data_IF_918243223555
#
_entry.id   IF_918243223555
#
_cell.length_a   1.000
_cell.length_b   1.000
_cell.length_c   1.000
_cell.angle_alpha   90.00
_cell.angle_beta   90.00
_cell.angle_gamma   90.00
#
_symmetry.space_group_name_H-M   'P 1'
#
loop_
_entity.id
_entity.type
_entity.pdbx_description
1 polymer ?
#
# COMPACT_ATOMS: atom_id res chain seq x y z
N UNK A 1 9.55 9.43 -0.24
CA UNK A 1 9.95 7.82 -0.15
C UNK A 1 10.85 7.68 -1.32
N UNK A 2 11.82 7.54 -1.34
CA UNK A 2 12.69 7.29 -2.91
C UNK A 2 12.62 6.30 -3.50
N UNK A 3 12.31 5.65 -4.68
CA UNK A 3 12.56 4.83 -5.50
C UNK A 3 13.57 4.53 -6.51
N UNK A 4 14.29 3.88 -7.15
CA UNK A 4 15.00 4.22 -8.18
C UNK A 4 14.68 2.97 -9.19
N UNK A 5 14.96 2.68 -10.41
CA UNK A 5 15.18 1.65 -11.15
C UNK A 5 16.92 2.03 -12.05
N UNK A 6 18.11 0.90 -11.90
CA UNK A 6 19.13 1.25 -13.28
C UNK A 6 18.88 -0.17 -13.55
N UNK A 7 19.17 0.18 -15.37
CA UNK A 7 19.49 -0.85 -16.41
C UNK A 7 20.11 -0.05 -17.06
N UNK A 8 20.21 -1.23 -18.45
CA UNK A 8 20.92 -1.08 -19.38
C UNK A 8 20.07 -1.07 -20.70
N UNK A 9 19.09 -1.39 -20.15
CA UNK A 9 17.63 -1.53 -20.99
C UNK A 9 16.98 0.08 -21.26
N UNK A 10 17.03 0.79 -22.67
CA UNK A 10 17.12 2.04 -22.60
C UNK A 10 15.19 2.48 -22.59
N UNK A 11 14.71 1.33 -22.62
CA UNK A 11 13.10 1.09 -23.09
C UNK A 11 12.42 1.51 -21.54
N UNK A 12 13.61 1.37 -20.47
CA UNK A 12 13.13 1.65 -19.22
C UNK A 12 13.02 3.81 -18.71
N UNK A 13 13.75 4.21 -20.17
CA UNK A 13 14.00 5.74 -20.16
C UNK A 13 12.55 6.32 -20.78
N UNK A 14 11.80 5.37 -22.07
CA UNK A 14 10.58 5.24 -22.66
C UNK A 14 9.44 5.58 -21.66
N UNK A 15 9.45 5.93 -20.25
CA UNK A 15 8.20 5.84 -19.39
C UNK A 15 8.06 7.17 -19.30
N UNK A 16 6.68 8.00 -19.56
CA UNK A 16 6.72 9.29 -19.85
C UNK A 16 6.54 9.34 -17.99
N UNK A 17 6.44 10.56 -17.83
CA UNK A 17 6.44 11.35 -16.75
C UNK A 17 4.46 11.86 -16.78
N UNK A 18 3.84 11.58 -17.65
CA UNK A 18 2.75 12.36 -17.75
C UNK A 18 1.45 11.28 -17.37
N UNK A 19 2.16 9.87 -17.39
CA UNK A 19 0.80 8.97 -16.60
C UNK A 19 1.17 9.30 -15.06
N UNK A 20 -0.60 8.80 -14.17
CA UNK A 20 -0.70 8.74 -13.25
C UNK A 20 0.33 8.40 -12.22
N UNK A 21 0.53 8.15 -11.00
CA UNK A 21 1.85 8.34 -9.60
C UNK A 21 1.58 6.87 -10.17
N UNK A 22 0.22 5.83 -9.85
CA UNK A 22 0.23 4.43 -9.55
C UNK A 22 0.86 3.59 -11.13
N UNK A 23 0.40 3.93 -12.20
CA UNK A 23 0.58 3.82 -13.15
C UNK A 23 2.48 3.56 -13.55
N UNK A 24 2.82 5.07 -13.24
CA UNK A 24 4.41 5.33 -13.21
C UNK A 24 4.87 4.42 -12.16
N UNK A 25 4.53 3.96 -10.45
CA UNK A 25 5.28 3.46 -10.17
C UNK A 25 5.40 1.74 -10.24
N UNK A 26 3.91 1.43 -10.82
CA UNK A 26 3.64 -0.16 -11.17
C UNK A 26 4.55 -0.28 -12.36
N UNK A 27 4.90 0.47 -13.31
CA UNK A 27 5.95 0.13 -14.26
C UNK A 27 7.60 0.49 -14.07
N UNK A 28 8.02 1.15 -12.74
CA UNK A 28 8.89 1.41 -12.30
C UNK A 28 8.80 0.48 -11.14
N UNK A 29 7.99 -1.04 -10.91
CA UNK A 29 8.38 -1.93 -10.40
C UNK A 29 8.50 -2.93 -11.59
N UNK A 30 7.73 -2.81 -12.72
CA UNK A 30 8.06 -4.19 -13.81
C UNK A 30 9.16 -3.78 -13.84
N UNK A 31 10.07 -2.90 -14.19
CA UNK A 31 11.27 -2.60 -14.74
C UNK A 31 12.52 -3.26 -14.25
N UNK A 32 12.06 -3.61 -12.57
CA UNK A 32 13.08 -4.07 -11.87
C UNK A 32 13.51 -5.13 -12.32
N UNK A 33 12.24 -6.05 -12.94
CA UNK A 33 12.01 -7.75 -13.57
C UNK A 33 13.09 -7.81 -15.30
N UNK A 34 13.06 -6.64 -15.54
CA UNK A 34 13.55 -7.22 -16.89
C UNK A 34 14.67 -7.34 -17.03
N UNK A 35 15.23 -8.13 -18.37
CA UNK A 35 16.57 -7.94 -18.38
C UNK A 35 17.39 -7.31 -18.77
N UNK A 36 18.83 -7.33 -18.06
CA UNK A 36 19.46 -5.94 -18.23
C UNK A 36 19.11 -4.64 -16.85
N UNK A 37 17.92 -5.05 -16.26
CA UNK A 37 18.11 -4.63 -14.73
C UNK A 37 19.43 -5.06 -13.48
N UNK A 38 19.82 -3.99 -12.91
CA UNK A 38 20.41 -3.55 -12.11
C UNK A 38 20.36 -3.51 -10.72
N UNK A 39 19.49 -4.38 -10.25
CA UNK A 39 18.63 -4.70 -8.78
C UNK A 39 19.36 -3.83 -7.43
N UNK A 40 20.85 -4.58 -7.62
CA UNK A 40 21.66 -4.32 -5.83
C UNK A 40 21.81 -2.56 -6.31
N UNK A 41 22.10 -2.13 -7.23
CA UNK A 41 22.87 -1.02 -7.52
C UNK A 41 21.56 0.39 -7.95
N UNK A 42 20.35 -0.45 -8.24
CA UNK A 42 18.93 0.02 -7.95
C UNK A 42 18.73 0.11 -6.45
N UNK A 43 18.96 -0.41 -5.74
CA UNK A 43 18.39 -0.87 -4.86
C UNK A 43 19.62 0.35 -3.32
N UNK A 44 21.22 0.19 -4.03
CA UNK A 44 21.70 1.36 -3.34
C UNK A 44 21.44 2.56 -3.51
N UNK A 45 20.93 2.86 -4.86
CA UNK A 45 20.43 4.35 -5.19
C UNK A 45 19.42 4.94 -4.58
N UNK A 46 18.44 3.98 -4.14
CA UNK A 46 17.47 4.09 -3.23
C UNK A 46 17.53 4.41 -1.74
N UNK A 47 18.56 3.54 -1.19
CA UNK A 47 19.39 4.25 -0.28
C UNK A 47 20.20 5.36 -0.18
N UNK A 48 20.67 5.48 -1.11
CA UNK A 48 21.45 7.01 -1.17
C UNK A 48 20.65 8.48 -0.76
N UNK A 49 19.82 7.75 -1.98
CA UNK A 49 18.33 9.37 -1.99
C UNK A 49 17.56 8.90 -0.71
N UNK A 50 17.38 8.46 -0.47
CA UNK A 50 16.05 8.13 0.96
C UNK A 50 17.45 8.48 2.03
N UNK A 51 18.50 8.17 2.22
CA UNK A 51 19.52 8.93 3.23
C UNK A 51 19.58 10.31 3.13
N UNK A 52 19.69 10.71 1.52
CA UNK A 52 19.87 12.36 1.20
C UNK A 52 18.69 13.01 1.14
N UNK A 53 17.73 12.66 1.35
CA UNK A 53 16.55 13.34 1.34
C UNK A 53 15.83 13.43 2.87
N UNK A 54 16.22 12.35 3.97
CA UNK A 54 16.47 12.39 5.28
C UNK A 54 17.11 12.91 6.50
N UNK A 55 18.47 13.75 5.24
CA UNK A 55 19.34 14.58 6.37
C UNK A 55 18.93 16.09 6.00
N UNK A 56 17.81 16.32 4.64
CA UNK A 56 18.10 17.47 4.04
C UNK A 56 17.03 18.02 5.14
N UNK A 57 17.11 19.69 5.47
CA UNK A 57 16.80 20.59 6.47
C UNK A 57 14.97 21.19 5.52
N UNK A 58 14.12 21.05 6.76
CA UNK A 58 12.65 20.90 6.82
C UNK A 58 12.25 21.76 5.38
N UNK A 59 13.30 22.79 5.66
CA UNK A 59 12.91 24.52 4.91
C UNK A 59 13.06 24.05 3.61
N UNK A 60 14.11 23.17 2.92
CA UNK A 60 14.09 22.87 1.80
C UNK A 60 13.05 22.18 0.96
N UNK A 61 12.11 21.00 2.05
CA UNK A 61 10.87 20.40 1.50
C UNK A 61 9.72 21.48 1.31
N UNK A 62 9.87 22.27 2.26
CA UNK A 62 8.72 23.29 2.31
C UNK A 62 8.56 24.30 1.04
N UNK A 63 9.84 24.85 0.74
CA UNK A 63 10.13 25.36 -0.24
C UNK A 63 9.95 25.06 -1.48
N UNK A 64 10.51 23.50 -1.69
CA UNK A 64 9.83 22.35 -2.58
C UNK A 64 8.41 22.33 -3.24
N UNK A 65 7.38 22.69 -2.15
CA UNK A 65 5.92 22.37 -2.03
C UNK A 65 5.41 23.65 -2.55
N UNK A 66 6.14 24.43 -2.19
CA UNK A 66 5.26 25.84 -2.68
C UNK A 66 6.11 26.41 -4.06
N UNK A 67 6.92 25.74 -4.47
CA UNK A 67 7.58 26.49 -5.59
C UNK A 67 6.75 25.91 -7.32
N UNK A 68 7.12 26.42 -8.06
CA UNK A 68 6.73 25.92 -9.59
C UNK A 68 7.30 24.54 -9.77
N UNK A 69 6.67 23.66 -10.75
CA UNK A 69 7.41 22.51 -11.08
C UNK A 69 8.88 23.17 -12.14
N UNK A 70 8.63 24.00 -12.71
CA UNK A 70 10.46 24.23 -13.34
C UNK A 70 11.31 24.52 -12.35
N UNK A 71 10.73 25.42 -10.96
CA UNK A 71 11.79 25.77 -10.57
C UNK A 71 11.95 24.98 -9.49
N UNK A 72 11.46 23.66 -8.95
CA UNK A 72 11.76 22.33 -8.35
C UNK A 72 12.81 21.59 -9.31
N UNK A 73 11.98 21.41 -10.24
CA UNK A 73 12.85 20.92 -11.62
C UNK A 73 14.60 21.16 -11.36
N UNK A 74 14.88 22.71 -11.40
CA UNK A 74 16.33 23.27 -11.52
C UNK A 74 17.06 22.71 -9.48
N UNK A 75 16.08 22.76 -9.22
CA UNK A 75 16.70 22.60 -7.75
C UNK A 75 17.00 21.53 -7.84
N UNK A 76 16.12 20.58 -8.01
CA UNK A 76 16.17 18.73 -8.05
C UNK A 76 17.13 18.36 -9.18
N UNK A 77 17.45 18.88 -9.93
CA UNK A 77 18.50 18.85 -11.04
C UNK A 77 19.81 19.43 -10.60
N UNK A 78 19.89 20.34 -9.47
CA UNK A 78 21.46 20.99 -9.06
C UNK A 78 22.06 19.90 -8.32
N UNK A 79 20.77 19.05 -7.19
CA UNK A 79 20.96 18.33 -6.41
C UNK A 79 21.71 17.19 -6.67
N UNK A 80 20.71 16.26 -7.62
CA UNK A 80 21.17 14.92 -8.47
C UNK A 80 22.23 15.10 -9.18
N UNK A 81 22.70 16.16 -9.90
CA UNK A 81 23.38 16.53 -10.31
C UNK A 81 25.10 16.57 -9.78
N UNK A 82 25.30 16.75 -8.74
CA UNK A 82 25.77 16.82 -7.41
C UNK A 82 26.21 15.38 -6.69
N UNK A 83 25.23 14.90 -6.91
CA UNK A 83 24.96 13.45 -5.89
C UNK A 83 25.74 12.48 -6.71
N UNK A 84 25.27 12.54 -8.11
CA UNK A 84 25.73 11.40 -9.33
C UNK A 84 27.28 12.08 -9.68
N UNK A 85 27.66 13.29 -9.37
CA UNK A 85 28.65 13.69 -10.27
C UNK A 85 28.79 14.04 -11.39
N UNK A 86 27.43 14.03 -11.96
CA UNK A 86 27.83 14.15 -13.47
C UNK A 86 27.07 15.17 -14.04
N UNK A 87 27.76 16.44 -14.69
CA UNK A 87 26.88 17.85 -15.03
C UNK A 87 26.09 17.22 -16.58
N UNK A 88 25.94 15.96 -16.98
CA UNK A 88 25.18 15.63 -18.13
C UNK A 88 23.76 15.00 -17.99
N UNK A 89 23.77 15.04 -16.88
CA UNK A 89 22.58 14.52 -15.88
C UNK A 89 20.98 15.05 -16.60
N UNK A 90 20.30 14.44 -17.48
CA UNK A 90 19.51 15.15 -17.81
C UNK A 90 17.74 14.69 -16.59
N UNK A 91 17.15 15.97 -16.09
CA UNK A 91 16.15 15.50 -15.12
C UNK A 91 15.14 16.13 -15.28
N UNK A 92 14.19 15.03 -15.59
CA UNK A 92 12.38 15.56 -15.66
C UNK A 92 11.94 15.35 -14.59
N UNK A 93 10.88 16.70 -14.37
CA UNK A 93 10.15 16.32 -12.91
C UNK A 93 8.97 16.53 -13.08
N UNK A 94 8.12 15.57 -12.68
CA UNK A 94 6.35 15.91 -12.12
C UNK A 94 6.10 16.45 -11.00
N UNK A 95 5.39 17.50 -10.31
CA UNK A 95 5.03 17.67 -9.42
C UNK A 95 3.48 16.69 -9.38
N UNK A 96 2.90 15.52 -8.31
CA UNK A 96 1.84 15.26 -8.73
C UNK A 96 1.20 15.43 -6.86
N UNK A 97 0.09 15.71 -6.92
CA UNK A 97 -0.52 15.97 -5.83
C UNK A 97 -1.44 14.36 -5.38
N UNK A 98 -0.06 14.02 -4.00
CA UNK A 98 -1.35 12.52 -3.90
C UNK A 98 -2.20 12.18 -3.43
N UNK A 99 -4.00 12.91 -3.63
CA UNK A 99 -4.59 12.84 -3.20
C UNK A 99 -5.65 11.46 -2.85
N UNK A 100 -6.33 11.22 -1.67
CA UNK A 100 -7.09 10.02 -1.60
C UNK A 100 -8.01 9.61 -2.41
N UNK A 101 -8.43 10.50 -3.77
CA UNK A 101 -9.36 10.44 -4.52
C UNK A 101 -8.63 9.54 -5.89
N UNK A 102 -7.37 9.90 -6.12
CA UNK A 102 -6.46 9.02 -6.99
C UNK A 102 -6.58 7.67 -7.05
N UNK A 103 -6.45 7.09 -5.78
CA UNK A 103 -6.44 6.04 -4.94
C UNK A 103 -8.03 4.97 -5.41
N UNK A 104 -9.02 6.15 -6.01
CA UNK A 104 -10.21 5.67 -5.92
C UNK A 104 -10.36 5.25 -8.31
N UNK A 105 -9.57 6.17 -8.45
CA UNK A 105 -9.60 6.53 -10.00
C UNK A 105 -9.38 5.64 -10.69
N UNK A 106 -8.03 4.43 -10.00
CA UNK A 106 -6.94 3.32 -10.79
C UNK A 106 -8.49 2.18 -10.74
N UNK A 107 -9.69 2.30 -10.63
CA UNK A 107 -10.75 1.49 -11.13
C UNK A 107 -11.17 2.00 -12.10
N UNK A 108 -11.51 3.16 -12.62
CA UNK A 108 -12.07 3.51 -13.99
C UNK A 108 -11.33 4.14 -14.99
N UNK A 109 -10.55 2.94 -15.42
CA UNK A 109 -10.22 2.81 -16.67
C UNK A 109 -11.61 2.39 -17.62
N UNK A 110 -12.24 2.83 -18.39
CA UNK A 110 -12.71 2.51 -19.49
C UNK A 110 -12.49 1.11 -20.37
N UNK A 111 -12.48 -0.05 -20.17
CA UNK A 111 -12.58 -1.18 -20.86
C UNK A 111 -12.99 -0.89 -22.13
N UNK A 112 -12.20 -1.57 -23.40
CA UNK A 112 -12.65 -1.73 -24.67
C UNK A 112 -14.07 -2.56 -24.36
N UNK A 113 -14.81 -1.74 -25.22
CA UNK A 113 -16.09 -3.04 -25.51
C UNK A 113 -16.06 -3.95 -26.00
N UNK A 114 -15.67 -5.27 -26.04
CA UNK A 114 -16.04 -6.42 -25.89
C UNK A 114 -18.21 -6.86 -26.65
N UNK A 115 -18.08 -7.53 -27.94
CA UNK A 115 -19.55 -7.49 -28.44
C UNK A 115 -20.17 -8.63 -26.99
N UNK A 116 -21.50 -7.83 -26.80
CA UNK A 116 -22.62 -8.51 -26.62
C UNK A 116 -22.51 -10.16 -27.12
N UNK A 117 -22.53 -11.21 -26.49
CA UNK A 117 -22.88 -12.74 -26.49
C UNK A 117 -23.33 -13.02 -24.51
N UNK A 118 -24.37 -13.31 -24.88
CA UNK A 118 -25.47 -14.17 -24.06
C UNK A 118 -25.01 -14.69 -22.70
N UNK A 119 -25.81 -14.71 -21.91
CA UNK A 119 -26.02 -14.53 -20.39
C UNK A 119 -25.24 -15.80 -19.78
N UNK A 120 -24.83 -16.10 -18.56
CA UNK A 120 -25.22 -16.83 -17.18
C UNK A 120 -24.30 -16.37 -16.20
N UNK A 121 -25.21 -16.24 -15.53
CA UNK A 121 -24.65 -16.30 -13.82
C UNK A 121 -24.06 -15.37 -13.06
N UNK A 122 -24.98 -14.75 -12.58
CA UNK A 122 -23.88 -13.80 -11.04
C UNK A 122 -22.62 -14.46 -10.66
N UNK A 123 -21.97 -13.86 -10.80
CA UNK A 123 -20.54 -14.07 -9.97
C UNK A 123 -20.32 -12.48 -9.34
N UNK A 124 -20.55 -12.10 -8.36
CA UNK A 124 -19.72 -10.85 -7.46
C UNK A 124 -18.53 -10.72 -8.37
N UNK A 125 -17.90 -9.59 -8.82
CA UNK A 125 -16.84 -9.58 -9.43
C UNK A 125 -15.88 -9.70 -8.33
N UNK A 126 -15.14 -10.44 -8.33
CA UNK A 126 -14.22 -10.90 -7.17
C UNK A 126 -13.16 -9.66 -8.13
N UNK A 127 -13.16 -8.50 -6.92
CA UNK A 127 -11.86 -7.67 -6.77
C UNK A 127 -10.52 -8.78 -6.14
N UNK A 128 -9.41 -8.51 -6.84
CA UNK A 128 -8.42 -9.29 -6.52
C UNK A 128 -8.16 -9.16 -5.28
N UNK A 129 -8.98 -9.43 -4.52
CA UNK A 129 -8.37 -9.38 -3.26
C UNK A 129 -6.77 -9.88 -2.46
N UNK A 130 -5.84 -9.35 -1.96
CA UNK A 130 -4.49 -9.71 -1.91
C UNK A 130 -5.02 -9.92 -0.34
N UNK A 131 -4.88 -11.54 0.06
CA UNK A 131 -5.62 -12.05 0.99
C UNK A 131 -4.52 -12.54 2.00
N UNK A 132 -3.97 -11.76 2.90
CA UNK A 132 -2.62 -12.29 3.74
C UNK A 132 -3.10 -13.22 5.00
N UNK A 133 -1.88 -14.04 5.18
CA UNK A 133 -1.94 -14.33 6.27
C UNK A 133 -1.96 -14.10 7.37
N UNK A 134 -2.73 -13.61 8.68
CA UNK A 134 -2.88 -13.02 10.25
C UNK A 134 -2.91 -14.00 11.32
N UNK A 135 -2.46 -13.44 12.26
CA UNK A 135 -2.77 -13.60 13.62
C UNK A 135 -3.57 -13.10 14.33
N UNK A 136 -4.60 -13.58 15.55
CA UNK A 136 -5.32 -12.36 16.05
C UNK A 136 -4.63 -12.46 17.38
N UNK A 137 -4.47 -11.41 18.32
CA UNK A 137 -3.96 -11.42 19.77
C UNK A 137 -5.05 -11.87 20.37
N UNK A 138 -4.77 -12.58 21.53
CA UNK A 138 -5.83 -13.07 22.44
C UNK A 138 -5.69 -11.89 23.73
N UNK A 139 -7.23 -12.22 24.26
CA UNK A 139 -7.41 -11.67 25.45
C UNK A 139 -8.49 -12.50 26.44
N UNK A 140 -7.94 -12.47 27.49
CA UNK A 140 -8.93 -13.69 28.56
C UNK A 140 -10.58 -12.64 28.72
N UNK A 141 -9.91 -11.36 28.17
CA UNK A 141 -11.29 -10.82 28.96
C UNK A 141 -12.28 -10.11 27.60
N UNK A 142 -11.48 -10.20 26.72
CA UNK A 142 -12.33 -10.22 25.14
C UNK A 142 -13.17 -10.95 24.81
N UNK A 143 -13.79 -11.16 23.90
CA UNK A 143 -15.35 -11.95 23.35
C UNK A 143 -14.62 -13.13 22.75
N UNK A 144 -15.98 -14.00 22.70
CA UNK A 144 -15.33 -15.14 22.01
C UNK A 144 -14.88 -15.29 20.45
N UNK A 145 -14.44 -15.52 19.82
CA UNK A 145 -13.90 -16.00 18.09
C UNK A 145 -15.47 -15.95 17.21
N UNK A 146 -16.70 -16.39 17.82
CA UNK A 146 -17.51 -16.96 17.73
C UNK A 146 -18.25 -16.21 18.09
N UNK A 147 -18.68 -14.45 18.28
CA UNK A 147 -19.20 -14.00 18.86
C UNK A 147 -18.99 -12.29 18.33
N UNK A 148 -17.51 -12.46 17.39
CA UNK A 148 -17.05 -11.13 16.90
C UNK A 148 -18.68 -11.00 15.70
N UNK A 149 -18.54 -9.32 15.50
CA UNK A 149 -19.71 -9.19 14.27
C UNK A 149 -18.68 -8.35 13.19
N UNK A 150 -19.01 -8.36 12.50
CA UNK A 150 -18.62 -7.43 11.00
C UNK A 150 -18.54 -6.10 11.37
N UNK A 151 -17.64 -4.87 11.57
CA UNK A 151 -17.56 -3.79 12.18
C UNK A 151 -16.69 -3.71 13.54
N UNK A 152 -16.19 -4.83 14.34
CA UNK A 152 -15.30 -4.71 15.36
C UNK A 152 -13.92 -4.66 14.86
N UNK A 153 -13.21 -4.17 16.11
CA UNK A 153 -11.90 -3.62 15.73
C UNK A 153 -11.21 -5.13 16.50
N UNK A 154 -10.09 -5.72 15.67
CA UNK A 154 -9.23 -6.84 16.39
C UNK A 154 -8.25 -6.16 16.02
N UNK A 155 -7.06 -6.83 17.39
CA UNK A 155 -5.28 -7.04 17.38
C UNK A 155 -5.07 -7.79 16.66
N UNK A 156 -4.57 -7.26 15.38
CA UNK A 156 -3.87 -8.64 14.47
C UNK A 156 -2.52 -8.32 13.76
N UNK A 157 -1.81 -9.26 13.82
CA UNK A 157 -0.42 -9.45 13.33
C UNK A 157 -0.49 -10.08 11.82
N UNK A 158 0.55 -9.24 10.89
CA UNK A 158 0.97 -10.36 9.31
C UNK A 158 1.74 -11.07 9.88
N UNK A 159 1.20 -12.26 9.66
CA UNK A 159 2.43 -13.22 9.82
C UNK A 159 3.13 -14.56 8.57
N UNK A 160 2.66 -13.64 7.31
CA UNK A 160 2.83 -14.06 6.38
C UNK A 160 3.96 -13.91 5.58
N UNK A 161 4.55 -15.10 5.35
CA UNK A 161 6.04 -14.90 4.85
C UNK A 161 6.28 -14.41 3.41
N UNK A 162 5.44 -13.87 2.27
CA UNK A 162 5.52 -13.66 1.39
C UNK A 162 6.34 -12.29 1.64
N UNK A 163 6.91 -11.90 0.61
CA UNK A 163 7.75 -10.77 0.12
C UNK A 163 6.97 -9.77 0.50
N UNK A 164 5.66 -9.47 0.04
CA UNK A 164 4.33 -8.85 -0.37
C UNK A 164 3.80 -8.49 0.78
N UNK A 165 3.66 -9.30 1.73
CA UNK A 165 2.92 -9.30 3.11
C UNK A 165 4.01 -8.56 3.90
N UNK A 166 5.29 -9.01 3.78
CA UNK A 166 6.34 -8.59 5.01
C UNK A 166 6.54 -6.61 4.36
N UNK A 167 6.26 -6.65 3.39
CA UNK A 167 6.35 -4.87 2.83
C UNK A 167 4.77 -4.40 3.35
N UNK A 168 3.82 -4.82 3.08
CA UNK A 168 2.59 -4.36 3.61
C UNK A 168 2.40 -4.24 5.18
N UNK A 169 3.26 -5.13 5.83
CA UNK A 169 3.04 -5.16 7.34
C UNK A 169 4.03 -4.06 7.92
N UNK A 170 5.67 -3.46 7.12
CA UNK A 170 6.08 -2.16 7.40
C UNK A 170 4.81 -1.44 7.01
N UNK A 171 4.81 -1.22 5.83
CA UNK A 171 3.54 0.20 5.79
C UNK A 171 2.40 0.21 6.47
N UNK A 172 2.04 -0.64 7.21
CA UNK A 172 0.52 -0.48 7.98
C UNK A 172 1.19 -0.55 9.36
N UNK A 173 2.78 -0.19 9.86
CA UNK A 173 3.40 -0.51 10.82
C UNK A 173 3.08 -1.46 11.81
N UNK A 174 2.85 -2.55 11.63
CA UNK A 174 3.16 -4.11 12.22
C UNK A 174 4.11 -5.08 12.23
N UNK A 175 5.28 -3.79 11.71
CA UNK A 175 6.57 -4.38 11.57
C UNK A 175 7.59 -3.48 11.59
N UNK A 176 8.24 -4.15 13.08
CA UNK A 176 9.42 -2.87 13.28
C UNK A 176 10.42 -3.66 13.47
N UNK A 177 11.63 -3.31 13.52
CA UNK A 177 13.32 -3.36 14.22
C UNK A 177 12.82 -4.82 15.44
N UNK A 178 11.90 -4.61 16.04
CA UNK A 178 11.76 -5.51 16.70
C UNK A 178 10.95 -6.72 16.68
N UNK A 179 10.48 -6.93 15.37
CA UNK A 179 9.52 -7.91 15.40
C UNK A 179 8.16 -7.18 14.83
N UNK A 180 7.39 -8.58 14.27
CA UNK A 180 5.82 -8.11 13.88
C UNK A 180 4.80 -7.18 15.23
N UNK A 181 4.23 -6.13 15.26
CA UNK A 181 3.52 -5.61 15.98
C UNK A 181 2.24 -6.29 15.87
N UNK A 182 1.10 -5.52 16.41
CA UNK A 182 -0.29 -6.20 16.23
C UNK A 182 -0.48 -4.56 15.72
N UNK A 183 -1.38 -4.68 14.61
CA UNK A 183 -2.73 -3.37 13.95
C UNK A 183 -3.70 -3.47 14.01
N UNK A 184 -4.57 -2.58 14.73
CA UNK A 184 -6.45 -2.74 15.14
C UNK A 184 -6.78 -2.95 13.26
N UNK A 185 -7.78 -3.68 13.65
CA UNK A 185 -8.21 -3.69 11.87
C UNK A 185 -9.64 -4.38 12.01
N UNK A 186 -10.52 -3.50 11.21
CA UNK A 186 -11.95 -3.97 11.28
C UNK A 186 -11.84 -5.56 10.78
N UNK A 187 -12.89 -6.33 11.72
CA UNK A 187 -13.93 -7.33 10.60
C UNK A 187 -14.37 -7.28 10.26
N UNK A 188 -14.41 -8.01 8.40
CA UNK A 188 -15.30 -7.82 7.40
C UNK A 188 -16.17 -8.95 7.67
N UNK A 189 -15.55 -9.84 7.40
CA UNK A 189 -16.62 -11.15 7.20
C UNK A 189 -15.99 -12.29 8.41
N UNK A 190 -16.94 -13.40 8.85
CA UNK A 190 -16.62 -14.33 9.79
C UNK A 190 -17.61 -15.89 9.16
N UNK A 191 -16.83 -16.66 9.03
CA UNK A 191 -17.13 -18.13 8.57
C UNK A 191 -17.03 -19.01 9.13
N UNK A 192 -17.97 -20.03 9.86
CA UNK A 192 -17.73 -21.35 10.10
C UNK A 192 -16.83 -22.21 9.26
N UNK A 193 -15.21 -22.30 9.99
CA UNK A 193 -14.86 -23.75 8.71
C UNK A 193 -14.83 -24.78 9.83
N UNK A 194 -14.20 -25.50 8.78
CA UNK A 194 -13.48 -26.94 9.66
C UNK A 194 -12.43 -26.32 10.87
N UNK A 195 -12.50 -26.22 11.69
CA UNK A 195 -11.00 -26.23 12.97
C UNK A 195 -11.29 -24.79 13.50
N UNK A 196 -12.83 -24.36 13.72
CA UNK A 196 -13.14 -23.00 14.19
C UNK A 196 -13.50 -21.97 13.51
N UNK A 197 -13.78 -21.02 13.54
CA UNK A 197 -13.92 -19.70 12.51
C UNK A 197 -12.67 -19.00 12.11
N UNK A 198 -13.40 -19.06 10.55
CA UNK A 198 -12.20 -17.81 9.76
C UNK A 198 -12.73 -16.59 10.25
N UNK A 199 -11.99 -15.77 10.56
CA UNK A 199 -12.42 -14.20 10.52
C UNK A 199 -11.22 -13.50 9.49
N UNK A 200 -11.85 -12.62 8.56
CA UNK A 200 -11.25 -11.72 7.87
C UNK A 200 -10.95 -10.40 8.45
N UNK A 201 -9.89 -9.83 8.41
CA UNK A 201 -10.03 -8.46 9.02
C UNK A 201 -9.46 -7.43 7.85
N UNK A 202 -9.81 -6.41 7.73
CA UNK A 202 -9.62 -5.42 6.42
C UNK A 202 -8.70 -4.48 6.88
N UNK A 203 -7.47 -4.30 6.48
CA UNK A 203 -6.30 -3.54 6.54
C UNK A 203 -6.19 -2.53 5.73
N UNK A 204 -6.47 -2.58 4.16
CA UNK A 204 -6.84 -1.65 3.43
C UNK A 204 -8.08 -1.86 1.91
N UNK A 205 -8.45 -1.09 1.40
CA UNK A 205 -8.91 -1.60 -0.03
C UNK A 205 -7.75 -2.50 -0.56
N UNK A 206 -8.79 -3.78 -0.94
CA UNK A 206 -7.84 -4.50 -1.51
C UNK A 206 -7.01 -5.28 -0.75
N UNK A 207 -6.69 -4.82 0.11
CA UNK A 207 -6.04 -5.61 1.06
C UNK A 207 -6.48 -6.19 2.32
N UNK A 208 -6.73 -7.68 2.66
CA UNK A 208 -7.72 -8.33 3.77
C UNK A 208 -6.30 -9.28 4.26
N UNK A 209 -6.07 -9.80 5.95
CA UNK A 209 -6.05 -10.94 5.98
C UNK A 209 -7.10 -12.19 6.68
N UNK A 210 -6.75 -13.08 6.75
CA UNK A 210 -7.60 -14.26 7.28
C UNK A 210 -7.08 -15.03 8.56
N UNK A 211 -7.68 -15.49 9.19
CA UNK A 211 -6.65 -16.05 10.53
C UNK A 211 -8.34 -17.40 10.68
N UNK A 212 -8.03 -18.39 10.85
CA UNK A 212 -8.45 -19.33 11.25
C UNK A 212 -8.15 -19.84 12.77
N UNK A 213 -9.07 -19.85 13.98
CA UNK A 213 -9.23 -20.01 15.33
C UNK A 213 -10.19 -20.45 15.63
N UNK A 214 -9.57 -21.40 16.83
CA UNK A 214 -11.23 -22.00 17.42
C UNK A 214 -12.28 -20.95 18.33
N UNK A 215 -13.71 -21.37 17.88
CA UNK A 215 -14.50 -20.59 17.77
C UNK A 215 -14.68 -20.27 19.47
N UNK A 216 -14.36 -20.53 20.69
CA UNK A 216 -13.95 -20.70 21.94
C UNK A 216 -12.66 -19.83 22.40
N UNK A 217 -11.84 -19.20 21.58
CA UNK A 217 -10.70 -18.40 21.82
C UNK A 217 -11.46 -17.08 22.22
N UNK A 218 -11.05 -16.29 22.78
CA UNK A 218 -11.25 -14.96 23.63
C UNK A 218 -10.00 -14.42 23.00
N UNK A 219 -10.65 -12.85 22.19
CA UNK A 219 -9.53 -11.89 21.06
C UNK A 219 -9.68 -10.65 21.66
N UNK A 220 -8.23 -10.11 21.67
CA UNK A 220 -8.21 -8.27 21.82
C UNK A 220 -9.56 -8.45 20.89
N UNK A 221 -10.45 -7.73 21.18
CA UNK A 221 -11.28 -6.95 20.12
C UNK A 221 -11.93 -5.57 20.77
N UNK A 222 -12.50 -4.25 20.30
CA UNK A 222 -12.82 -3.67 20.74
C UNK A 222 -14.42 -3.69 19.64
N UNK A 223 -15.66 -3.87 20.21
CA UNK A 223 -17.00 -3.63 19.78
C UNK A 223 -16.75 -2.32 18.81
N UNK A 224 -17.33 -2.37 17.61
CA UNK A 224 -17.32 -0.84 16.87
C UNK A 224 -18.57 -0.29 17.31
N UNK A 225 -18.02 1.45 17.63
CA UNK A 225 -19.52 2.06 18.12
C UNK A 225 -20.63 1.67 17.36
N UNK A 226 -21.64 0.80 17.65
CA UNK A 226 -22.84 0.81 17.47
C UNK A 226 -23.90 1.75 18.54
N UNK A 227 -23.94 3.03 18.58
CA UNK A 227 -24.74 3.17 19.61
C UNK A 227 -24.69 4.74 19.88
N UNK A 228 -23.84 5.75 19.74
CA UNK A 228 -24.03 7.46 19.71
C UNK A 228 -23.66 7.90 18.33
N UNK A 229 -24.30 8.26 17.88
CA UNK A 229 -24.19 8.91 16.89
C UNK A 229 -23.18 9.83 16.67
N UNK A 230 -22.07 9.25 15.67
CA UNK A 230 -21.97 10.48 14.26
C UNK A 230 -21.24 8.91 13.48
N UNK A 231 -21.20 9.12 12.50
CA UNK A 231 -20.88 7.75 11.44
C UNK A 231 -19.57 7.08 11.98
N UNK A 232 -19.36 5.98 11.46
CA UNK A 232 -17.85 5.16 11.60
C UNK A 232 -17.03 6.17 10.73
N UNK A 233 -15.56 6.31 11.42
CA UNK A 233 -14.68 7.38 11.11
C UNK A 233 -14.20 7.14 9.87
N UNK A 234 -14.52 6.10 8.76
CA UNK A 234 -14.67 6.39 7.49
C UNK A 234 -15.23 6.55 6.64
N UNK A 235 -16.76 6.61 7.51
CA UNK A 235 -17.51 7.04 5.83
C UNK A 235 -17.46 8.99 5.85
N UNK A 236 -16.42 9.28 6.82
CA UNK A 236 -15.94 11.17 6.73
C UNK A 236 -15.15 10.75 5.57
N UNK A 237 -14.24 9.83 4.79
CA UNK A 237 -13.71 10.33 3.77
C UNK A 237 -14.03 9.93 2.62
N UNK A 238 -15.47 9.12 2.60
CA UNK A 238 -16.55 8.90 1.16
C UNK A 238 -17.37 10.00 0.67
N UNK A 239 -17.65 11.38 1.07
CA UNK A 239 -18.49 12.50 0.71
C UNK A 239 -17.82 13.24 0.14
#
# INVERSE_FOLDING_TARGET
RARAVLSYDPAVCAIGLEEDWFAFEKHLYGCRLWDGSLPAESLETEQRLAAYFRGAPPESFDRLRGATSEEAAADFSALLRAHFRDPGLSVRLKKDILDLGQFQSLRKAPAPAAPRGRAAMRGAATEDLLVLRIALDEDLEGPPASELRAGDLVSARIVDGRDIAQYLARLFGGLTAQGPVPIEAPVEAIEAVAGGVLIRARFAVGVAGDAVVPAERRLRAARGAQGRGDGSWWRRFFK
#
